data_IF_828847933525
#
_entry.id   IF_828847933525
#
_cell.length_a   1.000
_cell.length_b   1.000
_cell.length_c   1.000
_cell.angle_alpha   90.00
_cell.angle_beta   90.00
_cell.angle_gamma   90.00
#
_symmetry.space_group_name_H-M   'P 1'
#
loop_
_entity.id
_entity.type
_entity.pdbx_description
1 polymer ?
#
# COMPACT_ATOMS: atom_id res chain seq x y z
N UNK A 1 12.92 26.69 -26.21
CA UNK A 1 11.79 26.01 -26.25
C UNK A 1 12.16 24.55 -25.19
N UNK A 2 11.78 24.54 -24.03
CA UNK A 2 12.43 23.81 -23.02
C UNK A 2 11.22 23.88 -22.32
N UNK A 3 10.79 22.43 -22.14
CA UNK A 3 10.02 22.08 -20.91
C UNK A 3 8.98 20.64 -21.51
N UNK A 4 10.36 19.22 -21.80
CA UNK A 4 9.35 18.05 -21.48
C UNK A 4 10.16 17.46 -20.18
N UNK A 5 9.03 17.47 -18.96
CA UNK A 5 8.34 16.14 -18.23
C UNK A 5 9.92 15.66 -17.58
N UNK A 6 10.18 16.70 -16.06
CA UNK A 6 10.44 16.10 -14.89
C UNK A 6 9.73 15.13 -14.33
N UNK A 7 8.25 15.02 -14.44
CA UNK A 7 7.25 14.78 -14.28
C UNK A 7 7.39 13.15 -14.82
N UNK A 8 8.25 12.68 -15.96
CA UNK A 8 8.00 10.96 -16.60
C UNK A 8 8.91 10.44 -15.70
N UNK A 9 10.07 10.48 -14.82
CA UNK A 9 10.77 9.56 -14.03
C UNK A 9 10.27 8.78 -12.68
N UNK A 10 8.70 9.51 -12.10
CA UNK A 10 7.85 8.66 -10.91
C UNK A 10 7.42 7.97 -11.49
N UNK A 11 6.41 8.16 -13.12
CA UNK A 11 5.38 7.70 -13.22
C UNK A 11 6.13 6.10 -14.02
N UNK A 12 7.56 6.20 -14.15
CA UNK A 12 8.13 5.52 -15.15
C UNK A 12 8.86 4.49 -13.78
N UNK A 13 8.99 4.77 -12.69
CA UNK A 13 9.75 3.28 -11.40
C UNK A 13 8.75 2.62 -10.78
N UNK A 14 7.40 3.39 -11.26
CA UNK A 14 6.02 2.55 -10.81
C UNK A 14 5.51 2.03 -11.47
N UNK A 15 5.79 2.01 -12.97
CA UNK A 15 5.20 1.21 -14.17
C UNK A 15 6.66 -0.01 -14.11
N UNK A 16 7.84 0.18 -13.62
CA UNK A 16 8.56 -0.65 -14.22
C UNK A 16 8.35 -1.51 -12.52
N UNK A 17 8.25 -0.68 -11.61
CA UNK A 17 7.95 -1.53 -10.48
C UNK A 17 6.86 -2.64 -10.69
N UNK A 18 5.65 -2.22 -10.85
CA UNK A 18 4.34 -2.94 -11.63
C UNK A 18 4.87 -4.02 -12.65
N UNK A 19 5.71 -3.88 -13.45
CA UNK A 19 5.94 -5.06 -14.54
C UNK A 19 6.65 -6.16 -13.42
N UNK A 20 7.73 -5.51 -12.80
CA UNK A 20 8.04 -6.45 -12.43
C UNK A 20 7.52 -7.64 -11.30
N UNK A 21 6.85 -6.78 -10.49
CA UNK A 21 5.76 -7.37 -9.78
C UNK A 21 4.51 -8.68 -10.40
N UNK A 22 4.06 -7.97 -11.40
CA UNK A 22 3.25 -9.34 -12.61
C UNK A 22 3.69 -10.27 -13.24
N UNK A 23 5.40 -9.57 -13.35
CA UNK A 23 6.01 -11.16 -13.65
C UNK A 23 6.61 -11.78 -12.34
N UNK A 24 6.05 -11.41 -11.55
CA UNK A 24 7.34 -12.19 -10.40
C UNK A 24 5.64 -12.99 -9.86
N UNK A 25 4.47 -12.37 -9.80
CA UNK A 25 3.23 -13.37 -9.23
C UNK A 25 3.24 -14.60 -10.70
N UNK A 26 3.57 -14.49 -11.33
CA UNK A 26 3.39 -15.67 -12.29
C UNK A 26 4.78 -16.48 -12.26
N UNK A 27 5.88 -16.44 -11.58
CA UNK A 27 6.28 -17.58 -11.24
C UNK A 27 6.34 -18.34 -9.79
N UNK A 28 5.59 -18.12 -9.21
CA UNK A 28 5.74 -18.68 -7.69
C UNK A 28 4.01 -19.85 -7.64
N UNK A 29 3.93 -20.05 -8.32
CA UNK A 29 2.68 -21.66 -8.17
C UNK A 29 3.41 -23.16 -7.32
N UNK A 30 4.33 -22.34 -6.57
CA UNK A 30 5.68 -23.38 -5.68
C UNK A 30 5.49 -23.11 -4.10
N UNK A 31 4.41 -22.56 -3.90
CA UNK A 31 4.48 -22.44 -1.96
C UNK A 31 3.17 -23.41 -1.82
N UNK A 32 2.84 -24.16 -2.68
CA UNK A 32 1.53 -24.80 -2.53
C UNK A 32 1.57 -26.04 -1.43
N UNK A 33 3.24 -26.70 -1.32
CA UNK A 33 3.62 -27.89 -0.47
C UNK A 33 4.66 -27.73 0.80
N UNK A 34 3.76 -27.75 2.08
CA UNK A 34 4.76 -28.55 2.63
C UNK A 34 4.10 -28.31 4.14
N UNK A 35 3.05 -28.63 4.86
CA UNK A 35 2.45 -29.54 5.78
C UNK A 35 3.50 -29.06 7.45
N UNK A 36 3.71 -28.10 7.55
CA UNK A 36 4.04 -27.84 8.55
C UNK A 36 4.06 -26.00 8.87
N UNK A 37 2.97 -24.78 8.46
CA UNK A 37 3.15 -23.64 8.58
C UNK A 37 2.45 -23.34 9.68
N UNK A 38 1.87 -23.69 9.95
CA UNK A 38 1.33 -23.46 11.52
C UNK A 38 1.76 -22.17 12.60
N UNK A 39 3.45 -22.04 12.53
CA UNK A 39 4.15 -20.78 13.38
C UNK A 39 4.07 -20.04 12.43
N UNK A 40 4.26 -20.25 10.91
CA UNK A 40 4.57 -19.33 9.87
C UNK A 40 3.63 -18.38 9.82
N UNK A 41 1.77 -18.63 9.72
CA UNK A 41 0.47 -18.29 9.57
C UNK A 41 0.75 -17.47 11.18
N UNK A 42 0.95 -17.97 12.62
CA UNK A 42 0.59 -16.93 13.27
C UNK A 42 2.04 -15.81 13.53
N UNK A 43 2.62 -15.95 12.74
CA UNK A 43 4.20 -14.61 12.82
C UNK A 43 3.30 -14.13 11.63
N UNK A 44 2.47 -14.28 10.70
CA UNK A 44 2.02 -13.48 9.65
C UNK A 44 1.12 -12.57 10.10
N UNK A 45 0.13 -13.40 10.98
CA UNK A 45 -1.54 -12.60 11.45
C UNK A 45 -0.71 -11.91 12.56
N UNK A 46 0.61 -11.93 13.35
CA UNK A 46 1.15 -10.98 14.14
C UNK A 46 1.60 -9.72 13.52
N UNK A 47 2.20 -10.00 12.33
CA UNK A 47 2.33 -8.68 11.43
C UNK A 47 1.34 -7.86 10.83
N UNK A 48 0.23 -8.51 10.71
CA UNK A 48 -0.54 -8.36 10.21
C UNK A 48 -1.68 -7.36 11.30
N UNK A 49 -1.73 -8.12 12.52
CA UNK A 49 -2.11 -7.67 13.73
C UNK A 49 -1.29 -6.14 14.32
N UNK A 50 0.22 -6.09 13.85
CA UNK A 50 1.18 -4.52 13.70
C UNK A 50 0.61 -3.66 12.58
N UNK A 51 0.47 -4.30 11.50
CA UNK A 51 0.32 -3.53 10.38
C UNK A 51 -1.03 -2.84 10.43
N UNK A 52 -1.95 -3.16 10.19
CA UNK A 52 -3.40 -2.75 10.47
C UNK A 52 -4.31 -2.41 11.83
N UNK A 53 -3.31 -2.95 12.83
CA UNK A 53 -4.18 -2.59 14.15
C UNK A 53 -3.56 -1.44 14.52
N UNK A 54 -3.14 -1.02 16.09
CA UNK A 54 -3.45 0.09 16.58
C UNK A 54 -2.35 1.45 16.23
N UNK A 55 -1.09 0.19 15.89
CA UNK A 55 0.06 0.74 15.21
C UNK A 55 -0.07 1.64 14.21
N UNK A 56 -1.09 1.14 13.21
CA UNK A 56 -0.75 1.63 11.16
C UNK A 56 -1.75 3.00 11.84
N UNK A 57 -2.89 2.97 12.92
CA UNK A 57 -3.41 4.06 13.17
C UNK A 57 -2.43 5.16 13.35
N UNK A 58 -2.08 4.97 14.24
CA UNK A 58 -1.12 5.71 15.11
C UNK A 58 0.09 6.51 14.06
N UNK A 59 0.57 5.92 13.14
CA UNK A 59 0.82 6.69 11.65
C UNK A 59 0.09 7.18 11.07
N UNK A 60 -1.00 6.78 10.44
CA UNK A 60 -2.09 7.84 9.76
C UNK A 60 -2.59 8.72 10.58
N UNK A 61 -2.55 8.48 11.68
CA UNK A 61 -2.63 10.19 12.33
C UNK A 61 -1.66 11.08 12.31
N UNK A 62 -0.52 10.42 12.66
CA UNK A 62 1.24 11.48 12.05
C UNK A 62 0.95 11.90 11.17
N UNK A 63 0.76 11.15 9.82
CA UNK A 63 0.49 11.94 8.57
C UNK A 63 -0.38 12.59 8.20
N UNK A 64 -1.24 12.58 8.47
CA UNK A 64 -2.66 13.66 9.02
C UNK A 64 -2.32 14.58 9.56
N UNK A 65 -1.21 14.91 10.87
CA UNK A 65 -0.96 15.93 11.30
C UNK A 65 0.15 16.67 10.28
N UNK A 66 0.97 16.17 9.75
CA UNK A 66 2.01 17.09 8.89
C UNK A 66 1.15 17.22 7.62
N UNK A 67 -0.16 16.61 7.04
CA UNK A 67 -0.85 17.48 6.07
C UNK A 67 -1.14 18.94 6.71
N UNK A 68 -1.72 18.71 7.82
CA UNK A 68 -2.22 19.93 8.68
C UNK A 68 -1.18 21.18 8.72
N UNK A 69 0.22 20.85 9.26
CA UNK A 69 0.62 21.27 9.25
C UNK A 69 1.25 22.32 7.73
N UNK A 70 1.42 21.32 6.84
CA UNK A 70 1.83 21.70 5.32
C UNK A 70 0.72 23.02 4.68
N UNK A 71 -0.62 22.68 5.79
CA UNK A 71 -1.81 24.01 5.04
C UNK A 71 -1.39 25.20 5.34
N UNK A 72 -0.94 25.55 7.40
CA UNK A 72 -0.08 26.58 7.36
C UNK A 72 0.92 27.32 6.60
N UNK A 73 1.64 26.61 5.78
CA UNK A 73 2.60 27.12 4.88
C UNK A 73 1.77 28.20 4.10
N UNK A 74 0.49 28.53 4.14
CA UNK A 74 0.18 29.30 3.76
C UNK A 74 0.04 29.11 1.67
N UNK A 75 1.31 27.74 1.51
CA UNK A 75 0.92 27.18 -0.36
C UNK A 75 0.42 25.68 -0.49
N UNK A 76 -1.15 25.72 0.34
CA UNK A 76 -2.02 24.66 -0.38
C UNK A 76 -1.33 23.56 -1.11
N UNK A 77 -0.53 23.16 -1.31
CA UNK A 77 -0.64 21.90 -2.31
C UNK A 77 -1.55 20.67 -2.11
N UNK A 78 -2.37 21.23 -2.84
CA UNK A 78 -4.66 20.18 -3.04
C UNK A 78 -3.54 19.24 -3.12
N UNK A 79 -2.56 19.13 -4.27
CA UNK A 79 -2.22 17.32 -4.58
C UNK A 79 -1.91 16.53 -3.66
N UNK A 80 -1.04 16.99 -2.79
CA UNK A 80 -0.49 16.38 -1.84
C UNK A 80 -1.56 15.84 -0.74
N UNK A 81 -2.30 16.81 -0.46
CA UNK A 81 -3.26 16.10 0.48
C UNK A 81 -4.44 15.51 -0.11
N UNK A 82 -4.64 15.49 -1.31
CA UNK A 82 -4.80 14.25 -1.82
C UNK A 82 -4.64 12.76 -1.47
N UNK A 83 -3.10 12.96 -1.78
CA UNK A 83 -2.45 11.68 -2.28
C UNK A 83 -2.04 10.97 -0.93
N UNK A 84 -2.13 11.62 -0.19
CA UNK A 84 -2.21 11.00 1.87
C UNK A 84 -3.34 11.04 2.04
N UNK A 85 -4.53 11.38 1.83
CA UNK A 85 -6.27 10.47 1.84
C UNK A 85 -6.26 9.10 1.06
N UNK A 86 -5.66 9.21 0.17
CA UNK A 86 -5.61 8.27 -0.77
C UNK A 86 -4.93 6.93 -0.04
N UNK A 87 -3.54 7.86 0.24
CA UNK A 87 -2.62 6.70 0.98
C UNK A 87 -3.50 5.83 2.07
N UNK A 88 -4.24 6.28 3.01
CA UNK A 88 -4.74 5.79 4.19
C UNK A 88 -6.18 5.14 4.07
N UNK A 89 -6.48 5.56 2.62
CA UNK A 89 -7.84 4.70 2.39
C UNK A 89 -7.64 3.32 1.72
N UNK A 90 -6.16 3.42 1.14
CA UNK A 90 -5.89 2.18 1.00
C UNK A 90 -5.21 1.31 2.02
N UNK A 91 -4.42 1.39 3.02
CA UNK A 91 -3.90 0.83 3.90
C UNK A 91 -4.94 0.61 4.54
N UNK A 92 -6.36 1.12 5.05
CA UNK A 92 -7.32 0.71 5.72
C UNK A 92 -8.14 -0.01 5.18
N UNK A 93 -8.14 -0.31 3.64
CA UNK A 93 -9.37 -0.72 2.87
C UNK A 93 -8.61 -1.82 2.66
N UNK A 94 -7.12 -2.62 2.50
CA UNK A 94 -6.63 -3.53 2.17
C UNK A 94 -7.25 -4.93 2.68
N UNK A 95 -7.20 -5.21 3.69
CA UNK A 95 -8.15 -6.25 4.20
C UNK A 95 -9.71 -6.79 3.62
N UNK A 96 -9.92 -5.63 3.34
CA UNK A 96 -11.65 -6.01 2.69
C UNK A 96 -11.50 -5.85 1.01
N UNK A 97 -11.11 -5.83 0.32
CA UNK A 97 -10.46 -5.97 -0.47
C UNK A 97 -9.82 -7.78 -0.81
N UNK A 98 -9.03 -8.37 -0.45
CA UNK A 98 -8.33 -9.09 -0.13
C UNK A 98 -9.62 -10.35 0.02
N UNK A 99 -10.44 -9.68 1.30
CA UNK A 99 -11.42 -10.58 1.53
C UNK A 99 -12.52 -11.13 0.58
N UNK A 100 -12.98 -9.53 -0.31
CA UNK A 100 -13.64 -9.97 -1.81
C UNK A 100 -13.18 -10.67 -2.95
N UNK A 101 -11.46 -10.38 -2.93
CA UNK A 101 -11.48 -11.40 -3.29
C UNK A 101 -10.83 -12.87 -3.27
N UNK A 102 -11.10 -12.80 -2.22
CA UNK A 102 -11.14 -14.28 -1.75
C UNK A 102 -12.82 -15.32 -1.85
N UNK A 103 -13.70 -14.29 -1.55
CA UNK A 103 -14.89 -14.30 -1.62
C UNK A 103 -15.52 -14.52 -3.22
N UNK A 104 -14.90 -13.85 -3.93
CA UNK A 104 -14.96 -14.04 -5.44
C UNK A 104 -15.14 -14.92 -6.25
N UNK A 105 -13.39 -15.33 -5.75
CA UNK A 105 -13.01 -17.06 -6.16
C UNK A 105 -13.11 -18.37 -6.14
N UNK A 106 -14.27 -17.92 -5.06
CA UNK A 106 -15.08 -19.17 -4.78
C UNK A 106 -14.36 -20.47 -4.01
N UNK A 107 -13.54 -19.84 -3.11
CA UNK A 107 -12.91 -20.74 -2.35
C UNK A 107 -13.03 -20.39 -0.66
#
# INVERSE_FOLDING_TARGET
MTILSATSRFRLKVAVGLALLTTGMALAPSFAYAQSAAPVEGILEWFVGVLQGNVARSLAIIAVCFLGFMFLTGRMAWQAAISIVIGIAIIFGAAQLVDAMKSSAGI
#
